data_IF_621440343427
#
_entry.id   IF_621440343427
#
_cell.length_a   1.000
_cell.length_b   1.000
_cell.length_c   1.000
_cell.angle_alpha   90.00
_cell.angle_beta   90.00
_cell.angle_gamma   90.00
#
_symmetry.space_group_name_H-M   'P 1'
#
loop_
_entity.id
_entity.type
_entity.pdbx_description
1 polymer ?
#
# COMPACT_ATOMS: atom_id res chain seq x y z
N UNK A 1 -29.68 24.89 -13.32
CA UNK A 1 -28.85 23.62 -13.32
C UNK A 1 -27.40 23.94 -14.09
N UNK A 2 -26.37 23.70 -12.78
CA UNK A 2 -25.03 22.83 -12.27
C UNK A 2 -24.51 22.13 -11.50
N UNK A 3 -23.73 20.99 -11.92
CA UNK A 3 -22.97 20.50 -11.11
C UNK A 3 -23.13 20.06 -9.93
N UNK A 4 -23.34 18.73 -9.46
CA UNK A 4 -23.05 17.70 -8.87
C UNK A 4 -22.03 17.13 -8.67
N UNK A 5 -20.73 17.40 -8.74
CA UNK A 5 -19.51 17.00 -9.21
C UNK A 5 -18.54 17.22 -7.82
N UNK A 6 -18.60 16.83 -6.12
CA UNK A 6 -17.90 16.21 -5.46
C UNK A 6 -17.80 14.86 -5.19
N UNK A 7 -16.98 14.67 -6.15
CA UNK A 7 -16.06 13.04 -6.34
C UNK A 7 -15.22 13.39 -4.87
N UNK A 8 -16.09 13.59 -3.64
CA UNK A 8 -15.17 12.69 -2.58
C UNK A 8 -14.97 11.09 -2.78
N UNK A 9 -13.62 10.87 -3.45
CA UNK A 9 -13.34 9.83 -2.89
C UNK A 9 -12.98 9.90 -1.42
N UNK A 10 -13.83 9.37 -0.37
CA UNK A 10 -13.27 8.79 0.52
C UNK A 10 -13.25 7.81 0.58
N UNK A 11 -12.36 7.11 -0.43
CA UNK A 11 -11.54 5.80 0.00
C UNK A 11 -11.02 5.81 1.39
N UNK A 12 -12.02 4.94 1.75
CA UNK A 12 -11.91 4.77 3.27
C UNK A 12 -10.96 4.07 3.86
N UNK A 13 -10.15 4.38 4.96
CA UNK A 13 -9.86 3.90 5.76
C UNK A 13 -10.13 2.45 5.76
N UNK A 14 -10.40 1.54 5.15
CA UNK A 14 -10.37 -0.08 4.48
C UNK A 14 -9.27 -0.22 5.24
N UNK A 15 -9.34 -0.90 6.57
CA UNK A 15 -7.74 -1.41 7.04
C UNK A 15 -7.76 -2.68 6.49
N UNK A 16 -7.08 -2.31 4.61
CA UNK A 16 -6.59 -2.99 3.80
C UNK A 16 -4.94 -2.96 4.06
N UNK A 17 -4.38 -4.10 4.81
CA UNK A 17 -3.27 -5.01 5.77
C UNK A 17 -2.21 -4.59 4.40
N UNK A 18 -2.11 -3.45 3.75
CA UNK A 18 -1.09 -3.05 2.96
C UNK A 18 0.69 -3.75 3.42
N UNK A 19 0.96 -4.66 3.08
CA UNK A 19 2.30 -5.04 3.66
C UNK A 19 3.48 -4.18 3.73
N UNK A 20 3.47 -3.09 4.35
CA UNK A 20 4.60 -2.14 4.20
C UNK A 20 5.80 -2.67 4.82
N UNK A 21 7.27 -2.59 4.18
CA UNK A 21 8.25 -2.60 4.19
C UNK A 21 8.63 -1.90 5.63
N UNK A 22 9.26 -2.05 6.75
CA UNK A 22 10.24 -1.30 7.54
C UNK A 22 11.14 -0.49 7.57
N UNK A 23 11.99 -0.90 6.72
CA UNK A 23 13.03 -0.71 5.76
C UNK A 23 13.27 0.42 4.70
N UNK A 24 12.55 0.55 4.05
CA UNK A 24 12.24 1.29 2.34
C UNK A 24 11.14 2.35 2.76
N UNK A 25 10.07 1.44 3.32
CA UNK A 25 8.62 1.68 3.90
C UNK A 25 7.57 1.67 2.67
N UNK A 26 8.06 0.70 1.56
CA UNK A 26 7.57 0.67 0.33
C UNK A 26 6.04 -0.23 0.74
N UNK A 27 4.65 -0.10 0.37
CA UNK A 27 3.28 -0.65 0.20
C UNK A 27 3.30 -1.37 -0.76
N UNK A 28 3.21 -2.86 -0.17
CA UNK A 28 3.03 -4.15 -1.32
C UNK A 28 1.10 -4.22 -1.04
N UNK A 29 0.67 -4.88 -1.89
CA UNK A 29 -0.72 -5.34 -2.28
C UNK A 29 -0.55 -6.65 -1.89
N UNK A 30 0.28 -7.38 -2.02
CA UNK A 30 0.14 -8.77 -1.66
C UNK A 30 1.84 -9.40 -0.02
N UNK A 31 1.20 -10.25 1.33
CA UNK A 31 2.47 -10.59 1.58
C UNK A 31 4.21 -10.86 1.15
N UNK A 32 3.63 -11.96 -0.04
CA UNK A 32 4.40 -12.64 -0.72
C UNK A 32 5.22 -11.09 -1.25
N UNK A 33 4.63 -10.47 -2.32
CA UNK A 33 5.77 -9.19 -2.88
C UNK A 33 6.31 -8.68 -1.39
N UNK A 34 6.07 -8.44 -0.46
CA UNK A 34 6.47 -7.72 0.25
C UNK A 34 7.71 -8.99 1.04
N UNK A 35 7.74 -10.28 1.21
CA UNK A 35 8.56 -11.25 1.09
C UNK A 35 9.67 -11.00 0.60
N UNK A 36 8.93 -10.88 -0.86
CA UNK A 36 10.38 -11.52 -2.07
C UNK A 36 11.23 -9.63 -1.88
N UNK A 37 10.32 -8.60 -1.98
CA UNK A 37 11.16 -7.40 -2.10
C UNK A 37 12.09 -7.90 -0.72
N UNK A 38 11.34 -7.78 0.71
CA UNK A 38 12.20 -7.98 1.62
C UNK A 38 13.70 -9.00 1.51
N UNK A 39 13.85 -9.87 0.62
CA UNK A 39 14.59 -11.39 0.20
C UNK A 39 15.38 -10.20 -0.76
N UNK A 40 15.15 -9.68 -1.84
CA UNK A 40 15.72 -9.14 -2.98
C UNK A 40 16.60 -7.92 -2.72
N UNK A 41 16.11 -7.16 -2.19
CA UNK A 41 16.06 -5.52 -1.84
C UNK A 41 17.19 -5.31 -0.41
N UNK A 42 16.76 -6.57 0.48
CA UNK A 42 17.11 -6.64 1.89
C UNK A 42 17.59 -7.82 2.36
N UNK A 43 17.98 -8.78 1.56
CA UNK A 43 18.64 -9.86 1.91
C UNK A 43 19.42 -10.17 2.93
N UNK A 44 20.09 -8.94 3.31
CA UNK A 44 21.55 -8.87 4.21
C UNK A 44 20.70 -8.39 5.79
N UNK A 45 19.98 -8.93 6.16
CA UNK A 45 19.50 -9.01 7.77
C UNK A 45 18.92 -9.67 8.62
#
# INVERSE_FOLDING_TARGET
MAGTGSRKMASGFRRESKFKCKICRMIFDSKDELKLHFLEDHNDY
#
